data_IF_187892110875
#
_entry.id   IF_187892110875
#
_cell.length_a   1.000
_cell.length_b   1.000
_cell.length_c   1.000
_cell.angle_alpha   90.00
_cell.angle_beta   90.00
_cell.angle_gamma   90.00
#
_symmetry.space_group_name_H-M   'P 1'
#
loop_
_entity.id
_entity.type
_entity.pdbx_description
1 polymer ?
#
# COMPACT_ATOMS: atom_id res chain seq x y z
N UNK A 1 -11.16 17.57 11.65
CA UNK A 1 -10.38 16.17 11.49
C UNK A 1 -9.09 16.55 12.51
N UNK A 2 -8.96 15.37 13.60
CA UNK A 2 -7.49 15.51 14.44
C UNK A 2 -6.57 14.35 13.84
N UNK A 3 -7.27 13.07 13.66
CA UNK A 3 -6.13 12.50 12.60
C UNK A 3 -7.11 11.50 11.98
N UNK A 4 -6.11 11.08 10.74
CA UNK A 4 -6.95 10.59 9.43
C UNK A 4 -6.04 10.02 8.75
N UNK A 5 -5.68 9.24 8.12
CA UNK A 5 -4.88 8.48 7.27
C UNK A 5 -5.17 8.90 5.63
N UNK A 6 -4.11 8.72 4.61
CA UNK A 6 -4.66 8.30 3.59
C UNK A 6 -3.16 8.04 2.37
N UNK A 7 -4.05 7.60 1.22
CA UNK A 7 -2.59 6.75 0.52
C UNK A 7 -1.63 8.20 0.27
N UNK A 8 -0.06 7.36 -0.29
CA UNK A 8 0.52 8.61 -0.11
C UNK A 8 0.18 9.35 -1.74
N UNK A 9 -0.14 8.95 -2.36
CA UNK A 9 -0.50 9.61 -3.86
C UNK A 9 -1.35 10.82 -3.87
N UNK A 10 -2.72 10.66 -3.36
CA UNK A 10 -3.25 11.84 -2.33
C UNK A 10 -2.83 12.87 -1.59
N UNK A 11 -1.85 12.39 -0.57
CA UNK A 11 -1.29 13.39 0.20
C UNK A 11 -0.43 14.24 -0.79
N UNK A 12 0.42 14.07 -1.42
CA UNK A 12 1.27 14.14 -2.58
C UNK A 12 0.61 15.61 -3.50
N UNK A 13 -0.62 14.51 -3.69
CA UNK A 13 -0.97 15.32 -5.62
C UNK A 13 -1.81 16.72 -4.63
N UNK A 14 -2.60 16.32 -4.05
CA UNK A 14 -3.92 17.11 -3.30
C UNK A 14 -3.77 17.76 -2.09
N UNK A 15 -3.24 17.03 -1.02
CA UNK A 15 -3.43 16.84 0.50
C UNK A 15 -2.66 17.92 0.61
N UNK A 16 -1.00 17.89 0.39
CA UNK A 16 0.26 18.33 1.10
C UNK A 16 0.33 19.82 1.93
N UNK A 17 -0.64 20.77 0.59
CA UNK A 17 -0.57 21.99 1.37
C UNK A 17 -1.64 21.96 2.61
N UNK A 18 -2.56 21.49 2.52
CA UNK A 18 -4.11 21.31 3.33
C UNK A 18 -3.71 20.89 4.58
N UNK A 19 -2.80 19.89 4.90
CA UNK A 19 -3.24 19.20 6.37
C UNK A 19 -1.09 18.99 6.58
N UNK A 20 -1.17 18.83 8.13
CA UNK A 20 -0.42 18.87 8.47
C UNK A 20 0.25 16.99 8.99
N UNK A 21 1.37 16.69 8.26
CA UNK A 21 1.83 15.12 8.12
C UNK A 21 2.11 15.13 9.70
N UNK A 22 1.62 13.89 10.24
CA UNK A 22 2.10 13.32 11.45
C UNK A 22 3.11 12.04 11.32
N UNK A 23 2.77 11.53 10.62
CA UNK A 23 4.25 10.39 10.28
C UNK A 23 2.89 9.47 9.77
N UNK A 24 3.64 7.81 9.74
CA UNK A 24 3.76 6.76 9.20
C UNK A 24 3.62 5.64 10.41
N UNK A 25 2.92 4.84 10.16
CA UNK A 25 2.72 3.16 11.49
C UNK A 25 3.92 2.64 10.18
N UNK A 26 5.15 1.75 11.34
CA UNK A 26 6.20 1.17 10.92
C UNK A 26 5.22 -0.12 10.85
N UNK A 27 5.12 -1.17 9.74
CA UNK A 27 4.47 -2.42 9.84
C UNK A 27 5.73 -3.52 9.79
N UNK A 28 7.04 -3.32 9.60
CA UNK A 28 7.97 -4.30 9.60
C UNK A 28 7.87 -5.49 8.62
N UNK A 29 7.69 -4.61 7.62
CA UNK A 29 7.41 -4.94 6.14
C UNK A 29 8.99 -6.02 6.03
N UNK A 30 8.96 -7.18 5.45
CA UNK A 30 10.62 -7.82 4.60
C UNK A 30 11.53 -6.84 3.54
N UNK A 31 12.11 -6.48 3.83
CA UNK A 31 12.73 -5.84 2.66
C UNK A 31 12.66 -4.38 2.42
N UNK A 32 11.79 -3.69 3.70
CA UNK A 32 11.49 -2.23 3.59
C UNK A 32 12.63 -1.80 4.53
N UNK A 33 12.52 -0.39 5.05
CA UNK A 33 13.26 0.43 5.84
C UNK A 33 11.88 0.56 6.45
N UNK A 34 12.22 0.96 8.19
CA UNK A 34 10.95 1.33 8.61
C UNK A 34 10.15 2.35 8.42
N UNK A 35 8.87 2.40 8.45
CA UNK A 35 8.00 3.46 8.00
C UNK A 35 7.75 3.28 6.61
N UNK A 36 8.02 1.80 5.64
CA UNK A 36 8.02 2.05 4.52
C UNK A 36 7.26 0.93 4.36
N UNK A 37 6.55 0.57 2.77
CA UNK A 37 5.76 -0.58 2.38
C UNK A 37 6.20 -0.71 0.49
N UNK A 38 5.71 -1.81 0.18
CA UNK A 38 5.64 -2.08 -1.12
C UNK A 38 4.77 -1.94 -1.91
N UNK A 39 4.22 -2.42 -3.00
CA UNK A 39 2.96 -3.23 -3.37
C UNK A 39 3.23 -4.52 -4.22
N UNK A 40 2.49 -5.36 -3.75
CA UNK A 40 3.10 -6.97 -4.77
C UNK A 40 2.06 -7.41 -5.31
N UNK A 41 2.65 -7.56 -6.61
CA UNK A 41 1.44 -7.85 -7.83
C UNK A 41 0.96 -9.85 -7.18
N UNK A 42 -0.24 -9.99 -7.35
CA UNK A 42 -0.49 -11.15 -7.58
C UNK A 42 -0.98 -11.71 -8.53
N UNK A 43 -1.06 -13.35 -8.46
CA UNK A 43 -1.48 -14.28 -9.30
C UNK A 43 -2.14 -15.69 -8.73
N UNK A 44 -3.07 -15.93 -9.23
CA UNK A 44 -3.63 -16.96 -9.04
C UNK A 44 -2.49 -18.68 -8.95
N UNK A 45 -2.13 -19.38 -7.85
CA UNK A 45 -1.25 -20.28 -7.57
C UNK A 45 -1.05 -20.78 -9.07
N UNK A 46 -2.12 -21.47 -9.69
CA UNK A 46 -2.12 -22.03 -11.12
C UNK A 46 -1.71 -21.76 -11.62
N UNK A 47 -1.79 -20.13 -12.15
CA UNK A 47 -0.80 -19.68 -13.42
C UNK A 47 0.31 -19.53 -13.51
N UNK A 48 0.79 -19.68 -14.90
CA UNK A 48 1.77 -19.87 -15.52
C UNK A 48 2.99 -19.01 -15.50
N UNK A 49 2.37 -17.34 -14.56
CA UNK A 49 3.12 -16.38 -14.53
C UNK A 49 4.29 -16.61 -13.30
N UNK A 50 5.72 -16.81 -13.70
CA UNK A 50 6.53 -16.57 -12.84
C UNK A 50 7.35 -15.63 -12.43
N UNK A 51 7.46 -14.30 -13.22
CA UNK A 51 7.59 -13.41 -12.98
C UNK A 51 6.79 -11.60 -13.60
N UNK A 52 7.22 -10.80 -13.38
CA UNK A 52 6.52 -9.59 -13.81
C UNK A 52 6.42 -9.59 -15.26
N UNK A 53 7.29 -10.02 -16.40
CA UNK A 53 7.61 -9.61 -17.76
C UNK A 53 6.56 -10.57 -18.21
N UNK A 54 5.92 -11.59 -17.60
CA UNK A 54 5.00 -11.95 -17.89
C UNK A 54 3.57 -12.16 -18.03
N UNK A 55 3.88 -10.87 -17.61
CA UNK A 55 2.11 -10.27 -17.16
C UNK A 55 2.07 -8.78 -17.66
N UNK A 56 2.86 -9.07 -18.95
CA UNK A 56 2.39 -8.16 -20.49
C UNK A 56 1.58 -8.62 -20.96
N UNK A 57 0.67 -6.91 -21.05
CA UNK A 57 -0.54 -7.26 -21.55
C UNK A 57 -1.70 -8.03 -20.67
N UNK A 58 -1.28 -8.06 -19.26
CA UNK A 58 -2.31 -8.82 -18.45
C UNK A 58 -3.49 -7.69 -18.17
N UNK A 59 -4.89 -8.37 -18.17
CA UNK A 59 -5.85 -7.40 -17.16
C UNK A 59 -5.77 -7.16 -16.07
N UNK A 60 -5.52 -6.30 -15.30
CA UNK A 60 -5.33 -5.89 -13.38
C UNK A 60 -6.43 -5.35 -13.37
N UNK A 61 -6.48 -5.61 -11.89
CA UNK A 61 -7.69 -5.25 -11.23
C UNK A 61 -6.85 -4.43 -10.08
N UNK A 62 -7.62 -3.12 -9.57
CA UNK A 62 -7.06 -2.24 -9.35
C UNK A 62 -8.06 -1.97 -8.18
N UNK A 63 -7.85 -0.82 -7.47
CA UNK A 63 -8.60 -0.56 -6.38
C UNK A 63 -9.41 0.79 -6.69
N UNK A 64 -8.66 2.07 -7.23
CA UNK A 64 -9.06 2.88 -7.68
C UNK A 64 -7.93 4.01 -8.13
N UNK A 65 -8.02 4.92 -8.77
CA UNK A 65 -7.23 5.22 -9.62
C UNK A 65 -6.18 6.55 -8.41
N UNK A 66 -6.69 6.89 -7.32
CA UNK A 66 -5.89 7.55 -6.69
C UNK A 66 -5.28 6.84 -5.64
N UNK A 67 -5.36 5.38 -6.21
CA UNK A 67 -4.26 4.39 -5.35
C UNK A 67 -2.92 4.25 -5.67
N UNK A 68 -1.97 5.04 -4.47
CA UNK A 68 -0.38 4.79 -4.38
C UNK A 68 -0.25 2.85 -5.15
N UNK A 69 -0.65 2.48 -3.96
CA UNK A 69 -0.79 0.75 -3.88
C UNK A 69 -0.69 0.14 -5.26
N UNK A 70 -2.35 0.39 -5.68
CA UNK A 70 -2.93 -0.53 -6.74
C UNK A 70 -2.91 0.16 -7.96
N UNK A 71 -2.55 1.39 -8.14
CA UNK A 71 -2.69 2.43 -9.48
C UNK A 71 -1.36 2.75 -9.81
N UNK A 72 -0.90 4.24 -9.10
CA UNK A 72 0.47 4.68 -9.47
C UNK A 72 1.42 3.95 -9.69
N UNK A 73 2.26 3.33 -8.51
CA UNK A 73 3.20 2.45 -8.24
C UNK A 73 3.54 1.53 -9.29
N UNK A 74 2.07 0.72 -9.23
CA UNK A 74 2.33 -0.56 -10.12
C UNK A 74 2.12 0.18 -11.97
N UNK A 75 1.79 0.87 -11.91
CA UNK A 75 1.77 1.30 -13.66
C UNK A 75 3.33 1.66 -13.79
N UNK A 76 4.05 2.63 -12.86
CA UNK A 76 5.42 3.35 -12.67
C UNK A 76 6.20 1.86 -12.61
N UNK A 77 6.02 0.81 -12.30
CA UNK A 77 6.87 -0.27 -12.06
C UNK A 77 6.80 -0.99 -12.94
N UNK A 78 5.27 -1.37 -13.80
CA UNK A 78 5.56 -1.74 -15.02
C UNK A 78 5.99 -1.16 -16.08
N UNK A 79 5.90 0.14 -16.48
CA UNK A 79 6.46 1.24 -17.41
C UNK A 79 8.18 0.63 -16.81
N UNK A 80 8.84 0.88 -16.07
CA UNK A 80 10.46 0.54 -15.79
C UNK A 80 10.76 -1.10 -16.31
N UNK A 81 10.08 -2.23 -16.07
CA UNK A 81 10.21 -3.30 -15.94
C UNK A 81 9.88 -3.17 -18.04
N UNK A 82 9.88 -2.59 -18.97
CA UNK A 82 9.15 -2.29 -20.12
C UNK A 82 8.22 -3.31 -20.42
N UNK A 83 7.06 -3.78 -19.32
CA UNK A 83 5.91 -3.82 -20.09
C UNK A 83 4.88 -2.90 -19.75
N UNK A 84 3.62 -3.42 -20.34
CA UNK A 84 2.26 -2.76 -20.36
C UNK A 84 1.45 -3.68 -19.51
N UNK A 85 0.52 -3.01 -18.57
CA UNK A 85 -0.85 -3.71 -17.68
C UNK A 85 -2.00 -2.93 -18.34
N UNK A 86 -2.95 -3.67 -18.57
CA UNK A 86 -4.12 -3.28 -18.99
C UNK A 86 -5.09 -2.99 -17.64
N UNK A 87 -5.12 -1.73 -16.76
CA UNK A 87 -6.12 -1.43 -15.60
C UNK A 87 -7.28 -0.89 -15.92
N UNK A 88 -7.71 -2.64 -16.56
CA UNK A 88 -9.53 -2.18 -16.49
C UNK A 88 -10.22 -2.91 -15.88
N UNK A 89 -9.73 -3.19 -14.46
CA UNK A 89 -11.28 -3.98 -13.91
C UNK A 89 -10.68 -2.58 -12.45
N UNK A 90 -11.42 -1.50 -12.48
CA UNK A 90 -11.68 -1.21 -10.86
C UNK A 90 -12.68 -1.64 -9.88
N UNK A 91 -12.20 -1.81 -9.11
CA UNK A 91 -12.47 -2.85 -7.70
C UNK A 91 -13.29 -2.08 -6.58
N UNK A 92 -12.79 -0.95 -6.36
CA UNK A 92 -12.91 -0.07 -5.31
C UNK A 92 -12.16 -0.50 -3.51
N UNK A 93 -11.62 -1.52 -3.48
CA UNK A 93 -10.84 -1.76 -2.50
C UNK A 93 -9.72 -2.97 -3.15
N UNK A 94 -8.39 -3.23 -2.05
CA UNK A 94 -7.46 -4.02 -2.33
C UNK A 94 -8.03 -5.55 -2.69
N UNK A 95 -8.76 -6.04 -1.33
CA UNK A 95 -9.78 -7.33 -0.91
C UNK A 95 -10.92 -7.50 -1.99
N UNK A 96 -11.01 -6.27 -2.82
CA UNK A 96 -11.89 -6.71 -3.97
C UNK A 96 -11.00 -6.98 -5.35
N UNK A 97 -10.16 -6.29 -5.36
CA UNK A 97 -8.80 -6.67 -6.39
C UNK A 97 -8.54 -8.49 -6.59
N UNK A 98 -8.59 -8.67 -5.10
CA UNK A 98 -7.89 -9.89 -4.76
C UNK A 98 -8.46 -10.89 -5.34
N UNK A 99 -9.70 -10.56 -4.55
CA UNK A 99 -10.91 -11.55 -5.22
C UNK A 99 -11.15 -11.20 -6.65
N UNK A 100 -11.23 -10.14 -7.28
CA UNK A 100 -10.65 -10.58 -8.94
C UNK A 100 -10.00 -11.17 -9.80
N UNK A 101 -8.89 -11.32 -8.63
CA UNK A 101 -7.91 -12.42 -9.78
C UNK A 101 -8.44 -13.56 -8.86
N UNK A 102 -9.00 -14.05 -7.74
CA UNK A 102 -9.77 -15.74 -7.51
C UNK A 102 -10.74 -16.16 -8.29
N UNK A 103 -11.24 -15.09 -8.53
CA UNK A 103 -12.55 -15.32 -9.68
C UNK A 103 -12.36 -15.37 -10.93
N UNK A 104 -11.07 -14.67 -11.36
CA UNK A 104 -10.44 -14.65 -12.74
C UNK A 104 -10.94 -14.08 -13.79
N UNK A 105 -11.64 -13.09 -12.95
CA UNK A 105 -11.72 -11.82 -13.69
C UNK A 105 -10.70 -10.84 -13.96
N UNK A 106 -9.59 -10.98 -13.61
CA UNK A 106 -8.18 -10.27 -13.63
C UNK A 106 -7.56 -11.60 -13.65
N UNK A 107 -6.07 -11.42 -14.55
CA UNK A 107 -5.33 -11.89 -14.74
C UNK A 107 -3.86 -11.75 -13.42
N UNK A 108 -4.11 -10.22 -12.72
CA UNK A 108 -3.49 -9.98 -11.77
C UNK A 108 -4.18 -8.62 -10.65
N UNK A 109 -3.61 -8.21 -10.14
CA UNK A 109 -3.62 -7.29 -9.48
C UNK A 109 -2.42 -6.49 -8.62
N UNK A 110 -2.28 -5.37 -7.87
CA UNK A 110 -1.57 -5.26 -7.26
C UNK A 110 -2.26 -4.71 -5.79
N UNK A 111 -1.49 -5.07 -4.88
CA UNK A 111 -2.29 -4.52 -3.53
C UNK A 111 -0.64 -4.25 -2.42
N UNK A 112 -1.60 -3.33 -1.37
CA UNK A 112 -0.21 -2.90 -0.76
C UNK A 112 -0.20 -3.77 0.12
N UNK A 113 1.51 -4.10 0.46
CA UNK A 113 2.03 -5.62 1.29
C UNK A 113 1.30 -5.90 2.64
N UNK A 114 0.83 -4.59 3.20
CA UNK A 114 0.15 -4.97 4.60
C UNK A 114 -1.26 -5.36 4.53
N UNK A 115 -2.00 -4.71 3.61
CA UNK A 115 -3.25 -5.93 3.04
C UNK A 115 -3.35 -6.90 2.53
N UNK A 116 -2.23 -7.37 1.45
CA UNK A 116 -1.87 -9.14 1.29
C UNK A 116 -1.49 -9.66 3.05
N UNK A 117 -0.72 -9.05 3.81
CA UNK A 117 -0.12 -9.68 5.09
C UNK A 117 -1.44 -10.12 5.43
N UNK A 118 -2.65 -9.05 5.73
CA UNK A 118 -4.16 -9.64 6.57
C UNK A 118 -4.56 -10.36 5.67
N UNK A 119 -4.56 -10.69 4.28
CA UNK A 119 -5.90 -11.02 3.33
C UNK A 119 -5.09 -12.70 3.56
N UNK A 120 -3.82 -12.83 3.88
CA UNK A 120 -3.42 -14.56 4.20
C UNK A 120 -3.78 -14.88 5.07
N UNK A 121 -3.88 -13.79 6.63
CA UNK A 121 -4.23 -13.92 7.62
C UNK A 121 -5.24 -14.61 7.51
N UNK A 122 -6.58 -14.31 7.21
CA UNK A 122 -8.01 -14.06 7.35
C UNK A 122 -9.36 -14.45 6.56
N UNK A 123 -8.41 -14.74 5.20
CA UNK A 123 -9.59 -14.80 4.01
C UNK A 123 -8.69 -16.37 3.14
N UNK A 124 -9.96 -17.04 3.28
CA UNK A 124 -9.89 -18.69 3.03
C UNK A 124 -9.53 -19.08 1.56
N UNK A 125 -9.61 -17.63 0.72
CA UNK A 125 -9.35 -17.75 -1.09
C UNK A 125 -7.81 -17.01 -0.97
N UNK A 126 -6.88 -16.34 0.12
CA UNK A 126 -5.96 -16.10 -0.38
C UNK A 126 -4.90 -16.67 -0.36
N UNK A 127 -4.66 -17.88 0.36
CA UNK A 127 -3.75 -19.04 0.04
C UNK A 127 -3.73 -19.72 -1.86
N UNK A 128 -5.13 -19.39 -2.05
CA UNK A 128 -4.80 -19.60 -3.75
C UNK A 128 -4.17 -19.01 -4.55
N UNK A 129 -3.92 -17.85 -4.32
CA UNK A 129 -2.94 -16.65 -4.55
C UNK A 129 -1.45 -16.86 -4.61
N UNK A 130 -0.40 -16.20 -4.98
CA UNK A 130 0.81 -16.20 -4.72
C UNK A 130 1.51 -14.80 -4.99
N UNK A 131 1.92 -14.30 -4.41
CA UNK A 131 3.21 -13.42 -5.20
C UNK A 131 3.91 -13.23 -6.15
N UNK A 132 3.98 -12.59 -7.43
CA UNK A 132 5.25 -12.68 -8.53
C UNK A 132 6.20 -11.55 -8.69
N UNK A 133 5.84 -10.58 -7.83
CA UNK A 133 6.72 -9.28 -8.36
C UNK A 133 5.93 -8.71 -6.99
N UNK A 134 7.04 -7.75 -6.45
CA UNK A 134 7.20 -6.59 -5.70
C UNK A 134 7.64 -5.19 -6.07
N UNK A 135 6.99 -4.05 -5.89
CA UNK A 135 7.60 -2.26 -6.28
C UNK A 135 8.79 -2.51 -5.86
N UNK A 136 9.18 -1.74 -6.13
CA UNK A 136 10.36 -0.59 -4.95
C UNK A 136 9.49 -0.45 -3.62
N UNK A 137 10.52 -0.31 -2.24
CA UNK A 137 9.80 0.32 -0.89
C UNK A 137 9.42 1.29 -0.98
N UNK A 138 8.44 2.16 -0.85
CA UNK A 138 7.81 3.72 -0.60
C UNK A 138 7.60 4.12 0.76
N UNK A 139 7.60 5.27 1.21
CA UNK A 139 6.99 5.30 2.42
C UNK A 139 5.41 4.85 2.59
N UNK A 140 5.32 4.66 3.77
CA UNK A 140 3.80 3.87 4.67
C UNK A 140 2.81 5.18 4.21
N UNK A 141 1.66 4.62 4.30
CA UNK A 141 0.40 5.54 4.30
C UNK A 141 0.09 6.49 5.46
N UNK A 142 0.48 7.88 5.13
CA UNK A 142 0.72 9.39 5.97
C UNK A 142 -0.74 9.09 7.05
N UNK A 143 0.15 9.27 8.10
CA UNK A 143 -1.16 10.06 9.28
C UNK A 143 -1.51 11.61 8.73
N UNK A 144 -2.24 11.76 8.92
CA UNK A 144 -2.68 13.44 8.48
C UNK A 144 -3.63 14.42 9.86
N UNK A 145 -3.42 15.46 10.04
CA UNK A 145 -3.85 16.11 10.88
C UNK A 145 -4.22 17.62 10.13
N UNK A 146 -5.48 17.92 10.83
CA UNK A 146 -5.81 19.39 9.97
C UNK A 146 -5.36 20.48 10.35
N UNK A 147 -4.77 21.19 9.17
CA UNK A 147 -3.55 22.59 9.51
C UNK A 147 -3.29 23.25 11.07
N UNK A 148 -4.80 23.25 11.82
CA UNK A 148 -4.83 24.28 13.09
C UNK A 148 -4.45 23.22 13.95
N UNK A 149 -3.87 21.72 13.83
CA UNK A 149 -2.92 20.86 15.17
C UNK A 149 -1.91 20.93 14.67
N UNK A 150 -1.63 21.06 15.93
CA UNK A 150 0.32 20.62 15.91
C UNK A 150 0.23 19.41 15.63
N UNK A 151 1.04 18.43 14.76
CA UNK A 151 1.13 17.15 14.00
C UNK A 151 2.28 16.39 15.36
N UNK A 152 3.41 17.70 15.99
CA UNK A 152 4.17 17.00 16.75
C UNK A 152 3.49 15.80 18.39
N UNK A 153 2.40 17.25 18.67
CA UNK A 153 1.43 16.62 19.53
C UNK A 153 0.96 15.48 19.04
N UNK A 154 0.16 15.07 18.00
CA UNK A 154 -0.89 14.48 17.55
C UNK A 154 0.08 12.92 17.33
N UNK A 155 1.84 13.49 17.04
CA UNK A 155 2.38 12.00 16.67
C UNK A 155 2.98 11.57 17.81
N UNK A 156 2.98 12.29 19.19
CA UNK A 156 3.49 11.82 20.29
C UNK A 156 2.45 10.83 20.96
N UNK A 157 1.17 11.83 21.03
CA UNK A 157 -0.09 11.11 21.63
C UNK A 157 -0.44 9.26 20.65
N UNK A 158 0.28 9.52 19.43
CA UNK A 158 -0.18 8.07 19.06
C UNK A 158 1.20 7.04 19.20
N UNK A 159 2.52 7.82 19.19
CA UNK A 159 3.70 7.08 19.81
C UNK A 159 3.41 6.37 21.29
N UNK A 160 2.86 7.06 22.10
CA UNK A 160 2.39 6.81 23.54
C UNK A 160 1.21 5.74 23.77
N UNK A 161 0.44 6.09 22.62
CA UNK A 161 -0.90 5.18 22.39
C UNK A 161 -0.22 3.80 21.98
N UNK A 162 0.26 3.75 20.74
CA UNK A 162 1.34 2.55 20.47
C UNK A 162 1.78 1.71 21.62
N UNK A 163 2.66 2.33 22.30
CA UNK A 163 3.91 2.24 23.63
C UNK A 163 3.13 1.64 24.78
N UNK A 164 1.48 1.85 24.94
CA UNK A 164 0.65 1.52 26.00
C UNK A 164 -0.25 -0.35 25.08
N UNK A 165 -0.23 -0.21 24.12
CA UNK A 165 -0.93 -1.64 23.51
C UNK A 165 -0.38 -3.01 24.02
N UNK A 166 -0.58 -3.65 24.49
CA UNK A 166 0.31 -5.19 24.22
C UNK A 166 0.51 -5.55 23.70
N UNK A 167 0.98 -6.87 23.56
CA UNK A 167 1.78 -7.73 22.39
C UNK A 167 0.38 -8.20 21.46
N UNK A 168 -0.40 -8.46 21.64
CA UNK A 168 -1.14 -9.08 21.22
C UNK A 168 -2.18 -8.21 20.41
N UNK A 169 -2.68 -6.81 20.93
CA UNK A 169 -2.93 -6.08 20.20
C UNK A 169 -1.83 -5.77 18.70
N UNK A 170 -0.66 -5.43 19.34
CA UNK A 170 0.60 -4.93 18.58
C UNK A 170 0.51 -5.81 17.16
N UNK A 171 0.61 -7.59 17.29
CA UNK A 171 0.42 -8.53 16.38
C UNK A 171 -0.51 -8.33 15.66
N UNK A 172 -2.21 -8.13 16.09
CA UNK A 172 -3.06 -8.31 15.13
C UNK A 172 -3.18 -6.84 14.26
N UNK A 173 -2.97 -5.48 14.78
CA UNK A 173 -2.67 -3.83 13.78
C UNK A 173 -1.33 -4.36 12.92
N UNK A 174 -0.51 -5.29 13.42
CA UNK A 174 0.66 -5.94 12.73
C UNK A 174 1.54 -4.23 12.77
N UNK A 175 1.27 -3.62 13.63
CA UNK A 175 1.75 -2.02 13.63
C UNK A 175 3.40 -2.57 14.59
N UNK A 176 5.11 -2.11 14.36
CA UNK A 176 5.99 -2.63 14.90
C UNK A 176 6.71 -1.18 15.64
N UNK A 177 6.31 -0.38 15.25
CA UNK A 177 6.53 1.22 15.23
C UNK A 177 5.85 2.45 14.53
N UNK A 178 6.42 3.31 14.99
CA UNK A 178 5.71 4.84 14.14
C UNK A 178 7.24 5.41 13.83
N UNK A 179 7.44 6.11 12.75
CA UNK A 179 8.10 7.26 11.86
C UNK A 179 7.73 8.44 11.76
N UNK A 180 7.97 9.53 12.30
CA UNK A 180 7.75 10.96 12.02
C UNK A 180 8.40 11.38 10.89
N UNK A 181 7.67 11.22 9.55
CA UNK A 181 8.48 10.90 7.92
C UNK A 181 8.06 12.32 8.00
N UNK A 182 9.11 13.03 7.07
CA UNK A 182 8.86 14.64 6.46
C UNK A 182 8.18 14.68 5.17
N UNK A 183 7.44 15.81 4.65
CA UNK A 183 7.12 15.57 3.49
C UNK A 183 7.44 15.55 2.17
N UNK A 184 8.79 15.82 2.39
CA UNK A 184 10.07 15.34 1.12
C UNK A 184 10.07 14.06 0.62
N UNK A 185 9.99 13.08 1.73
CA UNK A 185 10.13 11.36 1.75
C UNK A 185 8.80 10.68 0.41
N UNK A 186 7.61 11.96 0.46
CA UNK A 186 6.51 11.60 -0.21
C UNK A 186 6.60 12.38 -1.81
N UNK A 187 7.79 12.32 -2.49
CA UNK A 187 8.22 13.45 -3.16
C UNK A 187 8.58 12.84 -4.57
N UNK A 188 9.03 11.54 -4.23
CA UNK A 188 9.45 10.19 -5.01
C UNK A 188 8.86 9.94 -6.64
N UNK A 189 9.71 9.58 -7.46
CA UNK A 189 9.14 9.39 -8.99
C UNK A 189 7.95 8.39 -8.99
N UNK A 190 7.99 7.71 -7.46
CA UNK A 190 7.09 6.39 -7.46
C UNK A 190 5.70 7.09 -7.47
N UNK A 191 5.60 8.30 -7.01
CA UNK A 191 4.49 9.22 -7.18
C UNK A 191 3.86 10.04 -7.78
N UNK A 192 4.63 10.02 -9.06
CA UNK A 192 4.29 11.11 -10.30
C UNK A 192 2.74 10.20 -10.61
N UNK A 193 2.21 11.36 -11.72
CA UNK A 193 1.05 10.35 -12.60
C UNK A 193 1.57 9.71 -13.89
#
# INVERSE_FOLDING_TARGET
>A
MVLSQTCGYPYRSVLREKVNLVGTPDYGLEGCPAGYYHSVFIVRADSQVKDIRDLAGARMAYNDTHSQSGFHGPHAFAEEQGIELLFNVETGAHRASALAVYEGRAQTAALDAVTWRNLVRFEEFAPTLRVVARTWPVPGLPLICARRFEASIIAEAFENGLAQLDAEFKQDLGIVGFVRMQPEDYSSAAFLP
#
